data_IF_446506945123
#
_entry.id   IF_446506945123
#
_cell.length_a   1.000
_cell.length_b   1.000
_cell.length_c   1.000
_cell.angle_alpha   90.00
_cell.angle_beta   90.00
_cell.angle_gamma   90.00
#
_symmetry.space_group_name_H-M   'P 1'
#
loop_
_entity.id
_entity.type
_entity.pdbx_description
1 polymer ?
#
# COMPACT_ATOMS: atom_id res chain seq x y z
N UNK A 1 -11.39 -15.72 8.20
CA UNK A 1 -11.51 -14.28 7.09
C UNK A 1 -12.96 -14.24 6.86
N UNK A 2 -13.88 -13.87 7.02
CA UNK A 2 -15.05 -13.72 6.64
C UNK A 2 -15.45 -12.50 5.40
N UNK A 3 -16.29 -11.77 5.16
CA UNK A 3 -16.35 -10.98 3.97
C UNK A 3 -16.30 -9.23 4.85
N UNK A 4 -16.65 -9.50 6.47
CA UNK A 4 -16.27 -8.12 7.16
C UNK A 4 -15.01 -8.14 7.53
N UNK A 5 -14.64 -9.31 7.57
CA UNK A 5 -12.62 -9.25 8.16
C UNK A 5 -11.91 -8.85 6.54
N UNK A 6 -12.64 -9.26 5.60
CA UNK A 6 -11.84 -8.51 4.03
C UNK A 6 -11.81 -6.85 4.04
N UNK A 7 -13.32 -6.41 4.59
CA UNK A 7 -13.68 -4.92 4.18
C UNK A 7 -12.76 -4.45 5.37
N UNK A 8 -12.13 -4.64 6.45
CA UNK A 8 -11.08 -3.63 6.98
C UNK A 8 -10.29 -3.94 6.38
N UNK A 9 -9.53 -5.43 6.07
CA UNK A 9 -8.47 -5.53 5.56
C UNK A 9 -7.89 -4.72 4.31
N UNK A 10 -9.24 -4.80 2.95
CA UNK A 10 -8.72 -3.65 1.92
C UNK A 10 -9.06 -2.54 2.31
N UNK A 11 -9.41 -2.15 3.06
CA UNK A 11 -9.61 -0.69 3.69
C UNK A 11 -7.90 -0.43 4.20
N UNK A 12 -8.00 -0.98 5.35
CA UNK A 12 -6.14 -1.14 5.78
C UNK A 12 -5.57 -1.01 4.71
N UNK A 13 -5.19 -2.28 3.78
CA UNK A 13 -4.67 -2.36 2.55
C UNK A 13 -4.20 -0.94 1.43
N UNK A 14 -5.23 -0.67 1.46
CA UNK A 14 -5.50 0.85 0.35
C UNK A 14 -4.96 1.89 1.08
N UNK A 15 -5.51 2.35 2.10
CA UNK A 15 -5.08 3.19 3.15
C UNK A 15 -4.21 2.92 4.11
N UNK A 16 -2.72 2.88 3.97
CA UNK A 16 -2.21 2.61 5.20
C UNK A 16 -1.90 3.95 6.24
N UNK A 17 -1.97 5.03 5.27
CA UNK A 17 -2.16 6.24 6.64
C UNK A 17 -3.30 6.57 7.70
N UNK A 18 -3.92 5.81 6.72
CA UNK A 18 -5.56 6.26 7.71
C UNK A 18 -5.70 5.76 9.27
N UNK A 19 -6.05 6.27 10.46
CA UNK A 19 -6.23 5.97 11.71
C UNK A 19 -6.32 4.34 11.72
N UNK A 20 -7.44 3.92 11.23
CA UNK A 20 -7.98 2.67 11.10
C UNK A 20 -6.67 1.79 10.50
N UNK A 21 -5.94 2.07 9.64
CA UNK A 21 -5.05 1.65 8.39
C UNK A 21 -3.72 1.22 9.65
N UNK A 22 -3.17 2.63 10.43
CA UNK A 22 -2.27 1.98 10.68
C UNK A 22 -2.10 1.72 12.40
N UNK A 23 -3.43 1.65 12.90
CA UNK A 23 -3.73 0.32 14.05
C UNK A 23 -3.70 -0.91 13.64
N UNK A 24 -4.62 -1.40 12.83
CA UNK A 24 -4.62 -2.49 11.99
C UNK A 24 -3.01 -3.41 11.49
N UNK A 25 -2.41 -2.42 11.02
CA UNK A 25 -1.11 -2.77 10.27
C UNK A 25 0.07 -2.86 11.62
N UNK A 26 -0.19 -2.09 12.52
CA UNK A 26 0.56 -1.86 13.76
C UNK A 26 0.63 -3.01 14.15
N UNK A 27 -0.48 -3.27 14.71
CA UNK A 27 -1.03 -5.23 15.87
C UNK A 27 -0.38 -5.85 14.63
N UNK A 28 -0.32 -6.09 13.78
CA UNK A 28 0.20 -7.30 12.58
C UNK A 28 1.60 -7.74 13.09
N UNK A 29 2.26 -6.00 13.24
CA UNK A 29 3.94 -6.13 12.93
C UNK A 29 4.27 -6.40 14.37
N UNK A 30 3.48 -5.70 15.57
CA UNK A 30 4.12 -5.99 17.03
C UNK A 30 3.95 -7.27 17.38
N UNK A 31 4.76 -8.31 17.17
CA UNK A 31 4.58 -9.73 17.23
C UNK A 31 4.47 -10.19 18.71
N UNK A 32 4.99 -9.56 19.73
CA UNK A 32 4.68 -9.59 20.98
C UNK A 32 3.75 -9.09 21.67
N UNK A 33 3.41 -7.46 20.83
CA UNK A 33 1.70 -7.26 21.55
C UNK A 33 2.20 -6.51 22.93
N UNK A 34 3.18 -5.89 22.61
CA UNK A 34 3.87 -4.87 23.75
C UNK A 34 3.86 -2.86 23.44
N UNK A 35 3.62 -3.08 22.18
CA UNK A 35 2.68 -1.95 22.04
C UNK A 35 4.13 -1.17 21.57
N UNK A 36 5.30 -1.81 21.03
CA UNK A 36 6.14 -0.68 20.43
C UNK A 36 6.99 -1.74 19.47
N UNK A 37 7.60 -0.92 18.36
CA UNK A 37 7.71 -1.92 16.95
C UNK A 37 9.54 -1.69 17.24
N UNK A 38 9.99 -3.01 17.22
CA UNK A 38 11.57 -2.67 17.38
C UNK A 38 12.44 -3.51 15.87
N UNK A 39 13.36 -3.31 15.78
CA UNK A 39 14.32 -3.22 14.77
C UNK A 39 14.52 -4.97 14.30
N UNK A 40 14.16 -5.83 15.58
CA UNK A 40 13.83 -6.94 15.33
C UNK A 40 12.62 -7.57 14.49
N UNK A 41 11.61 -6.89 15.14
CA UNK A 41 10.53 -7.38 14.26
C UNK A 41 10.35 -6.76 12.85
N UNK A 42 11.04 -5.65 12.73
CA UNK A 42 10.81 -5.06 11.58
C UNK A 42 11.68 -5.92 10.23
N UNK A 43 13.19 -6.47 11.16
CA UNK A 43 13.84 -7.14 10.22
C UNK A 43 13.27 -8.56 9.49
N UNK A 44 12.53 -9.02 11.01
CA UNK A 44 11.89 -10.34 10.51
C UNK A 44 10.64 -9.82 9.53
N UNK A 45 9.79 -9.25 9.46
CA UNK A 45 9.00 -8.70 7.74
C UNK A 45 9.82 -8.39 6.74
N UNK A 46 11.02 -7.52 6.80
CA UNK A 46 11.53 -6.96 5.89
C UNK A 46 12.46 -8.17 5.09
N UNK A 47 12.74 -9.20 5.59
CA UNK A 47 13.96 -10.55 5.29
C UNK A 47 13.10 -11.06 4.12
N UNK A 48 11.76 -11.34 4.37
CA UNK A 48 10.90 -11.69 2.98
C UNK A 48 10.66 -10.80 1.67
N UNK A 49 11.06 -9.45 1.92
CA UNK A 49 10.90 -8.40 1.48
C UNK A 49 12.07 -8.42 0.36
N UNK A 50 13.44 -8.64 1.09
CA UNK A 50 14.29 -9.03 0.55
C UNK A 50 15.22 -9.92 -0.57
N UNK A 51 14.34 -11.08 0.29
CA UNK A 51 14.64 -12.21 -0.71
C UNK A 51 13.17 -11.84 -2.35
N UNK A 52 11.79 -11.26 -2.34
CA UNK A 52 11.31 -10.90 -2.90
C UNK A 52 11.95 -9.69 -3.80
N UNK A 53 12.78 -9.23 -3.27
CA UNK A 53 13.42 -8.59 -4.39
C UNK A 53 14.83 -8.76 -5.16
N UNK A 54 15.45 -9.96 -4.65
CA UNK A 54 16.06 -10.89 -5.00
C UNK A 54 15.75 -11.32 -6.88
N UNK A 55 14.40 -12.23 -6.30
CA UNK A 55 13.65 -13.24 -7.65
C UNK A 55 13.19 -12.05 -8.42
N UNK A 56 13.29 -11.24 -8.14
CA UNK A 56 12.72 -9.59 -9.26
C UNK A 56 14.02 -9.35 -9.63
N UNK A 57 15.35 -9.35 -9.78
CA UNK A 57 16.38 -9.17 -9.85
C UNK A 57 16.27 -7.79 -9.62
N UNK A 58 15.82 -6.77 -8.67
CA UNK A 58 16.68 -5.63 -8.20
C UNK A 58 17.38 -5.70 -7.05
N UNK A 59 17.68 -4.75 -7.13
CA UNK A 59 19.45 -4.11 -6.58
C UNK A 59 18.68 -4.36 -4.51
N UNK A 60 19.04 -5.33 -3.66
CA UNK A 60 18.92 -5.28 -2.64
C UNK A 60 19.03 -4.24 -1.71
N UNK A 61 18.56 -3.33 -0.79
CA UNK A 61 19.56 -2.76 0.38
C UNK A 61 19.47 -3.30 1.95
N UNK A 62 20.20 -3.12 2.15
CA UNK A 62 20.35 -3.66 3.56
C UNK A 62 19.46 -2.95 4.60
N UNK A 63 19.55 -3.79 5.52
CA UNK A 63 18.08 -4.06 6.26
C UNK A 63 18.87 -2.70 7.39
N UNK A 64 19.97 -2.42 7.66
CA UNK A 64 20.66 -1.21 8.55
C UNK A 64 19.81 -0.01 7.47
N UNK A 65 20.15 0.06 6.38
CA UNK A 65 20.27 1.13 5.85
C UNK A 65 18.53 1.39 5.53
N UNK A 66 17.65 0.53 5.55
CA UNK A 66 16.57 0.65 5.62
C UNK A 66 16.18 1.28 6.60
N UNK A 67 16.29 0.73 7.96
CA UNK A 67 15.89 1.11 9.51
C UNK A 67 16.36 2.54 9.25
N UNK A 68 17.57 2.83 9.16
CA UNK A 68 17.99 4.51 9.45
C UNK A 68 16.58 5.01 8.80
N UNK A 69 16.39 4.86 7.35
CA UNK A 69 15.39 5.50 6.17
C UNK A 69 13.89 5.49 7.33
N UNK A 70 13.58 4.07 7.55
CA UNK A 70 12.51 4.54 8.23
C UNK A 70 12.59 5.36 9.69
N UNK A 71 13.75 5.37 10.09
CA UNK A 71 13.82 6.25 11.56
C UNK A 71 13.64 7.51 11.47
N UNK A 72 14.44 8.12 10.37
CA UNK A 72 14.25 9.28 9.32
C UNK A 72 13.48 9.94 8.72
N UNK A 73 12.30 9.15 8.73
CA UNK A 73 11.10 9.22 7.62
C UNK A 73 9.59 9.57 9.21
N UNK A 74 9.85 8.09 10.08
CA UNK A 74 8.83 8.60 11.05
C UNK A 74 9.18 9.92 12.39
N UNK A 75 10.52 9.99 12.75
CA UNK A 75 11.27 10.92 13.31
C UNK A 75 10.44 10.28 14.68
N UNK A 76 10.81 9.19 15.68
CA UNK A 76 10.37 9.20 17.17
C UNK A 76 10.12 10.18 17.54
N UNK A 77 10.02 10.56 18.43
CA UNK A 77 9.93 11.51 20.30
C UNK A 77 11.57 10.67 20.97
N UNK A 78 12.46 11.01 20.87
CA UNK A 78 13.62 10.74 21.38
C UNK A 78 13.47 10.22 22.92
N UNK A 79 13.79 8.88 22.90
CA UNK A 79 13.44 8.09 24.49
C UNK A 79 14.72 8.52 24.83
N UNK A 80 14.86 9.17 26.04
CA UNK A 80 16.32 10.01 26.43
C UNK A 80 17.01 8.56 26.99
N UNK A 81 18.49 7.83 26.23
CA UNK A 81 18.75 6.83 26.36
C UNK A 81 20.02 6.50 25.01
N UNK A 82 21.05 7.05 24.68
CA UNK A 82 21.85 6.75 24.07
C UNK A 82 22.94 6.38 24.57
N UNK A 83 22.62 5.53 25.37
CA UNK A 83 23.69 4.33 25.45
C UNK A 83 23.97 2.85 24.42
N UNK A 84 24.43 2.91 23.90
CA UNK A 84 25.05 1.86 22.97
C UNK A 84 24.51 0.41 23.13
N UNK A 85 22.97 0.26 23.73
CA UNK A 85 22.50 -1.00 23.89
C UNK A 85 20.90 -1.06 23.79
N UNK A 86 20.51 0.19 23.58
CA UNK A 86 19.36 0.38 23.21
C UNK A 86 18.91 0.90 21.89
N UNK A 87 18.65 -0.16 21.38
CA UNK A 87 18.10 -0.19 19.90
C UNK A 87 16.72 0.58 20.31
N UNK A 88 16.75 1.92 19.29
CA UNK A 88 15.68 2.59 19.34
C UNK A 88 14.41 1.87 18.77
N UNK A 89 12.76 2.35 19.12
CA UNK A 89 11.56 2.01 19.02
C UNK A 89 10.66 2.84 18.26
N UNK A 90 9.66 2.42 17.62
CA UNK A 90 8.52 3.12 17.28
C UNK A 90 7.26 3.02 17.56
N UNK A 91 7.23 3.76 18.05
CA UNK A 91 5.24 3.48 18.93
C UNK A 91 4.24 4.02 17.82
N UNK A 92 3.23 3.38 18.10
CA UNK A 92 1.71 3.80 17.38
C UNK A 92 1.67 5.55 17.06
N UNK A 93 1.93 6.13 18.33
CA UNK A 93 1.95 7.27 18.77
C UNK A 93 3.11 8.10 17.50
N UNK A 94 4.27 8.02 17.34
CA UNK A 94 5.07 8.13 16.37
C UNK A 94 4.71 7.96 15.17
N UNK A 95 4.21 7.10 14.76
CA UNK A 95 3.17 6.43 13.31
C UNK A 95 2.00 7.65 13.10
N UNK A 96 1.57 7.92 14.06
CA UNK A 96 0.13 8.59 13.77
C UNK A 96 0.38 9.79 13.89
N UNK A 97 1.90 10.73 14.12
CA UNK A 97 2.42 11.63 13.95
C UNK A 97 2.97 11.88 12.39
N UNK A 98 3.36 11.20 12.13
CA UNK A 98 4.19 11.11 10.47
C UNK A 98 2.92 10.75 9.55
N UNK A 99 2.91 11.72 8.74
CA UNK A 99 1.78 11.55 7.05
C UNK A 99 2.65 10.00 5.98
N UNK A 100 3.82 9.88 6.47
CA UNK A 100 4.65 8.90 5.51
C UNK A 100 4.27 7.53 6.56
N UNK A 101 3.68 7.40 7.25
CA UNK A 101 3.70 6.05 8.16
C UNK A 101 3.24 4.72 7.30
N UNK A 102 2.30 4.94 6.11
CA UNK A 102 2.07 4.14 5.14
C UNK A 102 3.04 3.67 4.61
N UNK A 103 3.77 4.42 4.13
CA UNK A 103 5.22 3.38 3.35
C UNK A 103 6.08 3.08 3.87
N UNK A 104 5.73 3.20 5.74
CA UNK A 104 6.73 2.55 6.61
C UNK A 104 6.30 0.71 6.28
N UNK A 105 4.73 0.84 6.21
CA UNK A 105 4.31 -0.45 6.15
C UNK A 105 4.81 -1.28 4.82
N UNK A 106 4.63 -0.41 3.48
CA UNK A 106 4.66 -0.94 2.35
C UNK A 106 6.08 -1.66 1.77
N UNK A 107 7.41 -0.71 2.98
CA UNK A 107 8.90 -1.49 3.07
C UNK A 107 8.94 -2.24 3.52
N UNK A 108 8.05 -2.85 4.58
CA UNK A 108 8.04 -4.02 5.47
C UNK A 108 7.38 -5.08 4.81
N UNK A 109 6.11 -4.96 4.41
CA UNK A 109 5.20 -6.43 3.49
C UNK A 109 4.93 -5.83 2.35
N UNK A 110 4.58 -4.86 1.80
CA UNK A 110 4.48 -4.49 0.11
C UNK A 110 5.40 -3.90 -0.73
N UNK A 111 6.27 -5.02 -1.22
CA UNK A 111 7.45 -5.19 -1.92
C UNK A 111 6.62 -4.28 -3.31
N UNK A 112 5.50 -4.38 -4.04
CA UNK A 112 4.81 -3.87 -5.00
C UNK A 112 4.55 -2.08 -4.76
N UNK A 113 4.35 -1.71 -4.00
CA UNK A 113 3.63 -0.57 -3.20
C UNK A 113 5.39 0.24 -2.49
N UNK A 114 6.21 -0.64 -2.42
CA UNK A 114 7.40 0.03 -2.41
C UNK A 114 8.36 0.20 -3.27
N UNK A 115 8.06 -0.34 -4.21
CA UNK A 115 9.20 -0.40 -5.63
C UNK A 115 8.53 0.87 -6.24
N UNK A 116 7.25 0.92 -6.21
CA UNK A 116 6.41 2.03 -7.04
C UNK A 116 6.99 3.46 -5.99
N UNK A 117 6.53 3.32 -4.81
CA UNK A 117 7.04 4.70 -4.09
C UNK A 117 8.84 5.20 -4.33
N UNK A 118 9.64 4.10 -4.55
CA UNK A 118 11.26 4.22 -4.15
C UNK A 118 11.08 4.83 -6.09
N UNK A 119 10.29 4.10 -7.18
CA UNK A 119 10.49 4.68 -8.72
C UNK A 119 9.45 5.63 -8.87
N UNK A 120 9.11 6.68 -7.63
CA UNK A 120 7.74 7.71 -8.25
C UNK A 120 8.63 8.76 -9.04
N UNK A 121 7.71 9.32 -10.12
CA UNK A 121 8.19 10.41 -10.89
C UNK A 121 8.28 11.62 -10.10
N UNK A 122 9.25 12.57 -10.14
CA UNK A 122 8.54 13.90 -9.26
C UNK A 122 7.77 14.58 -9.94
N UNK A 123 7.24 14.22 -11.30
CA UNK A 123 5.99 15.05 -11.62
C UNK A 123 5.15 14.44 -11.13
N UNK A 124 4.78 13.50 -10.70
CA UNK A 124 3.25 12.39 -10.25
C UNK A 124 3.70 13.03 -8.66
N UNK A 125 4.77 13.36 -7.99
CA UNK A 125 4.73 13.88 -6.61
C UNK A 125 4.35 15.20 -6.60
N UNK A 126 4.46 15.86 -7.54
CA UNK A 126 4.25 17.30 -7.80
C UNK A 126 2.35 17.41 -7.91
N UNK A 127 1.88 16.11 -8.70
CA UNK A 127 0.43 16.66 -8.75
C UNK A 127 -0.46 15.90 -7.62
N UNK A 128 0.06 14.83 -7.42
CA UNK A 128 -0.52 14.63 -5.59
C UNK A 128 -0.51 15.67 -4.63
N UNK A 129 0.79 16.76 -4.75
CA UNK A 129 0.51 18.04 -4.25
C UNK A 129 -0.53 18.68 -4.20
N UNK A 130 -0.59 19.01 -5.38
CA UNK A 130 -1.83 19.84 -5.98
C UNK A 130 -3.48 19.69 -5.45
N UNK A 131 -3.26 17.88 -5.49
CA UNK A 131 -4.71 17.71 -4.85
C UNK A 131 -5.06 17.10 -3.18
N UNK A 132 -4.56 17.80 -2.74
CA UNK A 132 -4.12 17.12 -0.95
C UNK A 132 -5.68 16.75 -0.14
N UNK A 133 -6.25 16.88 -0.81
CA UNK A 133 -7.35 16.46 0.04
C UNK A 133 -8.19 15.09 0.11
N UNK A 134 -7.65 14.36 -1.51
CA UNK A 134 -8.19 13.24 -1.72
C UNK A 134 -7.04 12.22 -0.95
N UNK A 135 -7.96 11.29 -0.19
CA UNK A 135 -7.04 10.13 0.45
C UNK A 135 -6.63 9.36 -0.28
N UNK A 136 -5.73 8.34 -0.26
CA UNK A 136 -4.92 7.21 -0.71
C UNK A 136 -6.22 6.02 -1.60
N UNK A 137 -7.40 6.02 -0.36
CA UNK A 137 -8.57 5.12 -1.09
C UNK A 137 -9.27 5.43 -1.72
N UNK A 138 -9.31 7.33 -1.87
CA UNK A 138 -9.88 7.38 -2.60
C UNK A 138 -9.39 8.03 -4.45
N UNK A 139 -7.70 7.99 -4.38
CA UNK A 139 -7.14 7.58 -5.49
C UNK A 139 -7.33 6.22 -6.33
N UNK A 140 -7.06 4.99 -5.33
CA UNK A 140 -7.34 3.59 -5.56
C UNK A 140 -8.46 3.76 -6.30
N UNK A 141 -9.66 3.91 -5.26
CA UNK A 141 -11.29 3.46 -5.88
C UNK A 141 -11.50 4.24 -7.47
N UNK A 142 -11.51 5.96 -7.36
CA UNK A 142 -11.40 6.05 -8.18
C UNK A 142 -10.57 5.35 -9.40
N UNK A 143 -9.46 4.52 -9.59
CA UNK A 143 -8.59 3.75 -10.22
C UNK A 143 -8.98 3.14 -10.91
N UNK A 144 -9.82 2.43 -9.81
CA UNK A 144 -10.29 1.34 -9.81
C UNK A 144 -11.76 1.05 -10.62
N UNK A 145 -12.23 2.20 -10.27
CA UNK A 145 -13.76 2.72 -11.27
C UNK A 145 -13.67 2.66 -12.40
N UNK A 146 -12.52 3.31 -13.05
CA UNK A 146 -11.87 3.75 -14.32
C UNK A 146 -11.71 2.81 -14.94
N UNK A 147 -10.73 1.44 -14.15
CA UNK A 147 -10.73 0.56 -14.75
C UNK A 147 -11.56 -0.91 -15.04
N UNK A 148 -12.62 -1.11 -14.15
CA UNK A 148 -13.74 -1.43 -13.96
C UNK A 148 -14.92 -1.20 -15.24
N UNK A 149 -15.00 0.24 -15.51
CA UNK A 149 -15.60 0.89 -16.63
C UNK A 149 -15.14 0.25 -17.90
N UNK A 150 -13.56 0.69 -18.34
CA UNK A 150 -13.08 0.19 -19.30
C UNK A 150 -13.53 -1.36 -19.70
N UNK A 151 -13.22 -2.01 -18.81
CA UNK A 151 -13.56 -3.86 -19.27
C UNK A 151 -15.08 -3.76 -19.28
N UNK A 152 -16.00 -3.33 -18.90
CA UNK A 152 -17.44 -3.60 -19.04
C UNK A 152 -18.17 -2.97 -20.36
N UNK A 153 -17.45 -1.77 -20.78
CA UNK A 153 -17.43 -1.41 -22.51
C UNK A 153 -16.69 -2.40 -23.12
N UNK A 154 -15.67 -2.62 -23.03
CA UNK A 154 -14.54 -3.93 -23.97
C UNK A 154 -15.37 -5.33 -24.18
N UNK A 155 -16.43 -5.58 -22.93
CA UNK A 155 -17.62 -6.69 -22.94
C UNK A 155 -18.63 -6.43 -23.72
N UNK A 156 -19.65 -5.48 -23.51
CA UNK A 156 -20.16 -4.65 -24.61
C UNK A 156 -20.41 -4.79 -25.44
N UNK A 157 -18.61 -4.28 -25.86
CA UNK A 157 -18.64 -4.13 -27.26
C UNK A 157 -18.06 -5.61 -28.14
N UNK A 158 -17.81 -6.54 -27.38
CA UNK A 158 -17.35 -7.77 -28.01
C UNK A 158 -19.14 -8.37 -28.06
N UNK A 159 -19.75 -8.15 -26.98
CA UNK A 159 -20.85 -9.06 -26.76
C UNK A 159 -21.98 -8.03 -28.16
N UNK A 160 -21.60 -6.73 -28.69
CA UNK A 160 -22.47 -5.91 -29.46
C UNK A 160 -22.65 -6.32 -30.99
N UNK A 161 -21.85 -7.80 -30.84
CA UNK A 161 -22.07 -7.93 -32.72
C UNK A 161 -22.66 -9.25 -32.91
N UNK A 162 -23.89 -9.45 -32.41
CA UNK A 162 -24.42 -10.44 -32.49
C UNK A 162 -26.35 -10.16 -31.90
N UNK A 163 -27.04 -9.46 -32.51
CA UNK A 163 -28.30 -9.52 -33.01
C UNK A 163 -28.56 -8.35 -33.98
N UNK A 164 -28.33 -8.23 -34.99
CA UNK A 164 -29.32 -7.38 -35.65
C UNK A 164 -30.93 -8.13 -36.55
N UNK A 165 -31.51 -7.70 -35.98
CA UNK A 165 -33.14 -8.05 -35.78
C UNK A 165 -33.55 -6.81 -36.92
N UNK A 166 -33.65 -7.15 -38.31
CA UNK A 166 -34.66 -6.42 -39.07
C UNK A 166 -34.97 -7.35 -40.08
N UNK A 167 -35.72 -8.42 -40.52
CA UNK A 167 -37.67 -8.00 -41.09
C UNK A 167 -37.21 -7.87 -42.26
N UNK A 168 -36.99 -9.47 -43.18
CA UNK A 168 -38.84 -9.29 -44.05
C UNK A 168 -38.36 -8.71 -45.58
N UNK A 169 -38.23 -9.68 -46.41
CA UNK A 169 -39.06 -10.28 -47.72
C UNK A 169 -39.82 -11.44 -48.09
N UNK A 170 -41.20 -11.26 -47.49
CA UNK A 170 -42.00 -12.42 -48.23
C UNK A 170 -41.56 -11.97 -49.94
N UNK A 171 -41.71 -13.56 -50.48
CA UNK A 171 -41.99 -13.78 -51.80
C UNK A 171 -43.27 -14.44 -52.08
N UNK A 172 -44.36 -14.62 -52.50
CA UNK A 172 -45.19 -15.03 -52.93
C UNK A 172 -45.17 -15.70 -54.28
N UNK A 173 -45.01 -16.87 -54.18
CA UNK A 173 -45.10 -17.72 -55.41
C UNK A 173 -44.11 -17.61 -56.97
#
# INVERSE_FOLDING_TARGET
MGYEDFVYFILSEEDKSSEPGLEYWFKCIDLDGNGVLTPNEMQFFYEEQLHRMECMTQEPVLFEDILCQIFDMIGPEVTPGFSTDNEGYITLRDLKGCKLSGNVFNILFNLNKFIAFESRDPFLIRQERENPTLTEWDRFAHREYIRLSMEEDVEDASNGSGDIWDESFEAPF
#
